data_IF_070528508020
#
_entry.id   IF_070528508020
#
_cell.length_a   1.000
_cell.length_b   1.000
_cell.length_c   1.000
_cell.angle_alpha   90.00
_cell.angle_beta   90.00
_cell.angle_gamma   90.00
#
_symmetry.space_group_name_H-M   'P 1'
#
loop_
_entity.id
_entity.type
_entity.pdbx_description
1 polymer ?
#
# COMPACT_ATOMS: atom_id res chain seq x y z
N UNK A 1 8.39 15.60 -21.22
CA UNK A 1 7.94 14.62 -21.91
C UNK A 1 6.35 14.93 -21.69
N UNK A 2 6.03 14.27 -22.31
CA UNK A 2 4.52 14.38 -22.19
C UNK A 2 4.12 13.43 -21.36
N UNK A 3 3.15 13.11 -20.47
CA UNK A 3 2.15 12.30 -19.68
C UNK A 3 1.53 11.03 -20.63
N UNK A 4 2.43 10.20 -20.26
CA UNK A 4 0.83 9.17 -21.33
C UNK A 4 0.06 8.46 -20.11
N UNK A 5 -1.17 8.49 -20.24
CA UNK A 5 -2.02 7.93 -19.78
C UNK A 5 -2.96 6.44 -20.33
N UNK A 6 -3.24 5.54 -19.39
CA UNK A 6 -3.43 4.31 -20.05
C UNK A 6 -4.67 3.90 -18.86
N UNK A 7 -5.61 3.47 -19.55
CA UNK A 7 -6.88 2.82 -18.75
C UNK A 7 -7.34 1.03 -19.23
N UNK A 8 -7.70 0.63 -18.22
CA UNK A 8 -8.19 -0.72 -17.96
C UNK A 8 -9.32 -1.38 -17.45
N UNK A 9 -10.16 -2.01 -17.71
CA UNK A 9 -11.56 -2.67 -17.02
C UNK A 9 -11.17 -3.89 -17.09
N UNK A 10 -11.05 -4.68 -16.05
CA UNK A 10 -10.76 -6.39 -15.79
C UNK A 10 -12.00 -6.62 -15.34
N UNK A 11 -12.53 -7.18 -16.00
CA UNK A 11 -13.88 -8.21 -15.51
C UNK A 11 -13.28 -9.76 -15.06
N UNK A 12 -14.23 -10.15 -13.62
CA UNK A 12 -13.53 -12.05 -13.47
C UNK A 12 -12.54 -11.83 -12.85
N UNK A 13 -12.01 -10.94 -11.94
CA UNK A 13 -11.10 -10.96 -11.31
C UNK A 13 -11.56 -10.94 -9.47
N UNK A 14 -10.76 -11.69 -8.79
CA UNK A 14 -11.08 -11.74 -7.35
C UNK A 14 -10.27 -10.86 -6.80
N UNK A 15 -11.74 -10.42 -5.98
CA UNK A 15 -11.34 -8.74 -5.59
C UNK A 15 -10.59 -9.51 -3.84
N UNK A 16 -10.00 -8.99 -3.49
CA UNK A 16 -9.65 -9.44 -1.65
C UNK A 16 -10.64 -8.89 -1.20
N UNK A 17 -11.43 -9.50 -0.15
CA UNK A 17 -12.15 -8.10 1.12
C UNK A 17 -11.51 -7.13 1.59
N UNK A 18 -10.25 -6.56 1.21
CA UNK A 18 -9.38 -5.64 2.03
C UNK A 18 -10.05 -4.56 3.09
N UNK A 19 -10.18 -4.69 4.66
CA UNK A 19 -10.79 -3.99 5.57
C UNK A 19 -9.18 -3.93 6.50
N UNK A 20 -9.83 -2.74 7.31
CA UNK A 20 -8.62 -2.95 8.95
C UNK A 20 -8.75 -4.21 9.58
N UNK A 21 -10.36 -4.66 9.56
CA UNK A 21 -10.53 -6.08 10.07
C UNK A 21 -9.40 -7.05 9.85
N UNK A 22 -8.83 -7.25 8.07
CA UNK A 22 -8.16 -8.07 7.77
C UNK A 22 -6.69 -7.65 7.95
N UNK A 23 -6.32 -6.84 8.27
CA UNK A 23 -5.25 -6.00 8.78
C UNK A 23 -4.80 -6.21 9.80
N UNK A 24 -5.73 -6.10 10.96
CA UNK A 24 -5.67 -6.03 12.44
C UNK A 24 -5.43 -7.78 12.64
N UNK A 25 -6.42 -8.82 12.19
CA UNK A 25 -6.12 -10.23 12.18
C UNK A 25 -4.56 -10.31 11.88
N UNK A 26 -4.09 -9.65 11.35
CA UNK A 26 -2.53 -10.30 10.53
C UNK A 26 -1.55 -9.56 11.39
N UNK A 27 -1.84 -8.96 12.48
CA UNK A 27 -1.47 -8.10 13.78
C UNK A 27 -0.87 -6.78 12.77
N UNK A 28 -1.33 -5.65 11.79
CA UNK A 28 -0.92 -4.65 11.57
C UNK A 28 -1.84 -3.50 12.04
N UNK A 29 -1.29 -2.88 12.67
CA UNK A 29 -2.24 -1.31 12.98
C UNK A 29 -1.79 -0.57 12.07
N UNK A 30 -3.20 0.30 12.01
CA UNK A 30 -3.60 1.27 10.87
C UNK A 30 -3.24 2.58 11.21
N UNK A 31 -2.74 3.18 10.21
CA UNK A 31 -3.08 4.41 10.42
C UNK A 31 -4.17 5.22 9.75
N UNK A 32 -4.46 6.26 10.26
CA UNK A 32 -5.57 7.14 9.32
C UNK A 32 -4.92 7.99 8.90
N UNK A 33 -5.60 8.55 7.41
CA UNK A 33 -5.06 9.51 6.58
C UNK A 33 -5.24 10.68 7.23
N UNK A 34 -4.48 11.37 7.78
CA UNK A 34 -4.78 12.84 8.60
C UNK A 34 -5.08 14.17 7.25
N UNK A 35 -6.03 14.61 7.83
CA UNK A 35 -6.34 15.76 6.43
C UNK A 35 -5.37 16.82 6.65
N UNK A 36 -5.02 17.12 5.81
CA UNK A 36 -4.41 18.52 5.33
C UNK A 36 -5.31 19.62 6.01
N UNK A 37 -5.43 19.85 6.96
CA UNK A 37 -5.61 21.14 7.33
C UNK A 37 -4.98 22.13 6.48
N UNK A 38 -5.13 22.66 5.63
CA UNK A 38 -4.82 23.51 4.60
C UNK A 38 -5.55 24.89 3.92
N UNK A 39 -6.44 25.28 4.98
CA UNK A 39 -6.64 26.59 4.59
C UNK A 39 -6.15 28.13 5.26
N UNK A 40 -5.32 28.76 4.04
CA UNK A 40 -5.21 29.75 3.83
C UNK A 40 -3.77 30.02 4.64
N UNK A 41 -2.48 30.09 4.14
CA UNK A 41 -1.56 31.32 4.21
C UNK A 41 -0.76 31.38 3.11
N UNK A 42 -0.92 32.28 2.34
CA UNK A 42 -0.08 32.85 0.86
C UNK A 42 1.20 33.27 1.48
N UNK A 43 2.18 32.07 1.82
CA UNK A 43 3.41 32.80 1.80
C UNK A 43 4.71 31.63 1.01
N UNK A 44 4.49 32.09 -0.26
CA UNK A 44 5.80 31.14 -1.03
C UNK A 44 7.32 31.56 -0.36
N UNK A 45 7.42 30.25 -0.24
CA UNK A 45 9.06 30.26 0.25
C UNK A 45 9.15 28.60 1.26
N UNK A 46 9.60 27.81 0.42
CA UNK A 46 10.20 26.48 1.52
C UNK A 46 8.97 25.85 2.32
N UNK A 47 8.28 25.48 0.67
CA UNK A 47 6.65 23.82 0.96
C UNK A 47 7.34 22.61 1.18
N UNK A 48 8.66 22.26 1.59
CA UNK A 48 8.97 20.57 2.06
C UNK A 48 7.62 20.41 2.46
N UNK A 49 6.41 20.47 2.62
CA UNK A 49 5.93 19.69 3.19
C UNK A 49 6.01 17.70 4.04
N UNK A 50 6.50 17.75 4.90
CA UNK A 50 7.05 16.83 6.02
C UNK A 50 6.15 15.33 5.48
N UNK A 51 5.56 14.78 4.48
CA UNK A 51 5.16 13.50 4.28
C UNK A 51 6.50 12.79 4.54
N UNK A 52 6.50 12.37 5.85
CA UNK A 52 7.38 11.17 6.76
C UNK A 52 6.61 9.99 6.49
N UNK A 53 6.54 9.35 5.33
CA UNK A 53 6.23 7.90 5.44
C UNK A 53 7.37 7.53 6.03
N UNK A 54 6.86 7.69 7.44
CA UNK A 54 7.19 6.14 8.63
C UNK A 54 7.22 5.11 7.95
N UNK A 55 8.05 4.44 8.18
CA UNK A 55 7.98 2.91 7.96
C UNK A 55 7.48 2.16 9.20
N UNK A 56 6.06 1.26 8.14
CA UNK A 56 5.65 0.13 8.70
C UNK A 56 6.95 -0.46 9.03
N UNK A 57 8.03 -0.29 9.40
CA UNK A 57 9.07 -0.97 10.18
C UNK A 57 8.51 -1.94 10.68
N UNK A 58 8.61 -3.58 10.28
CA UNK A 58 9.08 -4.65 11.52
C UNK A 58 10.21 -3.84 11.68
N UNK A 59 10.20 -2.92 12.54
CA UNK A 59 11.43 -2.08 13.84
C UNK A 59 11.55 -3.37 15.05
N UNK A 60 12.70 -3.85 14.09
CA UNK A 60 13.22 -4.96 15.07
C UNK A 60 13.66 -5.31 16.32
N UNK A 61 13.25 -6.68 17.02
CA UNK A 61 13.77 -7.17 18.13
C UNK A 61 15.37 -6.50 17.79
N UNK A 62 15.96 -5.50 18.78
CA UNK A 62 17.22 -5.30 19.45
C UNK A 62 17.26 -4.33 20.03
N UNK A 63 17.54 -5.24 21.50
CA UNK A 63 17.72 -3.54 22.87
C UNK A 63 17.22 -2.53 22.11
N UNK A 64 16.59 -2.29 23.40
CA UNK A 64 16.34 -0.22 23.96
C UNK A 64 16.50 -0.49 25.69
N UNK A 65 17.97 0.61 25.49
CA UNK A 65 17.68 1.55 26.51
C UNK A 65 17.71 3.07 25.94
N UNK A 66 17.16 3.74 26.87
CA UNK A 66 16.98 5.18 26.34
C UNK A 66 15.25 5.47 26.25
N UNK A 67 15.13 6.79 27.02
CA UNK A 67 13.90 7.18 27.48
C UNK A 67 13.51 8.32 26.68
N UNK A 68 12.02 9.00 26.66
CA UNK A 68 11.32 9.76 27.04
C UNK A 68 10.08 9.90 25.09
N UNK A 69 9.11 10.34 25.51
CA UNK A 69 8.15 11.01 26.22
C UNK A 69 7.34 11.45 25.65
N UNK A 70 6.19 10.46 25.71
CA UNK A 70 4.40 11.06 25.34
C UNK A 70 4.06 11.25 24.10
N UNK A 71 3.07 10.05 23.52
CA UNK A 71 1.58 10.29 23.53
C UNK A 71 1.06 8.79 23.06
N UNK A 72 0.43 8.53 24.26
CA UNK A 72 -0.70 7.24 23.79
C UNK A 72 -0.32 6.21 22.85
N UNK A 73 0.83 5.81 22.92
CA UNK A 73 1.10 5.14 22.09
C UNK A 73 0.81 3.43 23.29
N UNK A 74 -0.28 2.74 22.71
CA UNK A 74 -0.64 1.46 23.19
C UNK A 74 0.71 0.70 23.15
N UNK A 75 1.10 0.10 24.16
CA UNK A 75 2.11 -0.87 24.21
C UNK A 75 2.09 -1.92 22.81
N UNK A 76 2.61 -2.11 21.56
CA UNK A 76 1.99 -3.17 20.77
C UNK A 76 3.09 -4.04 21.32
N UNK A 77 1.99 -5.43 21.78
CA UNK A 77 2.33 -6.64 21.62
C UNK A 77 3.18 -7.05 20.30
N UNK A 78 4.62 -7.76 20.65
CA UNK A 78 5.10 -8.17 19.49
C UNK A 78 4.63 -9.13 19.08
N UNK A 79 4.41 -9.42 17.82
CA UNK A 79 4.09 -10.23 16.67
C UNK A 79 4.34 -11.20 17.13
N UNK A 80 3.65 -12.65 17.47
CA UNK A 80 4.66 -14.22 17.13
C UNK A 80 5.21 -14.39 15.97
N UNK A 81 6.04 -15.00 15.75
CA UNK A 81 6.88 -15.23 14.72
C UNK A 81 5.85 -15.98 13.39
N UNK A 82 4.54 -16.34 13.91
CA UNK A 82 3.55 -17.35 12.77
C UNK A 82 2.66 -16.17 12.35
N UNK A 83 2.47 -14.86 13.06
CA UNK A 83 2.06 -14.05 12.85
C UNK A 83 2.56 -12.97 11.65
N UNK A 84 4.11 -12.55 12.38
CA UNK A 84 4.86 -11.93 11.54
C UNK A 84 5.26 -12.44 10.14
N UNK A 85 4.96 -13.52 9.69
CA UNK A 85 5.18 -14.94 8.74
C UNK A 85 4.04 -14.81 7.63
N UNK A 86 2.81 -14.55 8.05
CA UNK A 86 1.81 -14.85 7.76
C UNK A 86 1.62 -13.44 6.85
N UNK A 87 1.67 -12.16 7.96
CA UNK A 87 1.70 -11.21 8.03
C UNK A 87 3.20 -10.53 6.61
N UNK A 88 4.04 -11.15 6.63
CA UNK A 88 4.73 -10.57 5.67
C UNK A 88 4.41 -11.31 4.16
N UNK A 89 4.34 -12.68 4.36
CA UNK A 89 3.05 -13.27 2.87
C UNK A 89 2.57 -12.61 2.41
N UNK A 90 1.27 -12.02 3.79
CA UNK A 90 0.25 -11.26 2.97
C UNK A 90 0.43 -10.01 2.46
N UNK A 91 1.22 -9.18 2.62
CA UNK A 91 1.97 -8.07 2.22
C UNK A 91 2.69 -8.06 0.89
N UNK A 92 3.54 -9.31 0.84
CA UNK A 92 4.46 -9.67 -0.34
C UNK A 92 3.21 -9.99 -1.37
N UNK A 93 2.37 -10.79 -1.01
CA UNK A 93 1.48 -11.71 -2.10
C UNK A 93 0.60 -10.84 -3.04
N UNK A 94 -0.03 -9.19 -2.04
CA UNK A 94 -0.46 -8.41 -2.19
C UNK A 94 -0.15 -7.44 -3.51
N UNK A 95 1.54 -6.75 -3.01
CA UNK A 95 2.43 -6.14 -3.52
C UNK A 95 2.66 -7.39 -4.98
N UNK A 96 2.65 -8.15 -5.10
CA UNK A 96 3.19 -8.78 -6.12
C UNK A 96 1.95 -9.18 -7.13
N UNK A 97 0.93 -9.15 -6.47
CA UNK A 97 -0.79 -9.00 -7.42
C UNK A 97 -0.61 -8.30 -7.92
N UNK A 98 -0.77 -6.84 -7.33
CA UNK A 98 -0.98 -5.19 -7.60
C UNK A 98 -0.11 -5.46 -8.86
N UNK A 99 1.07 -5.76 -8.87
CA UNK A 99 2.69 -5.33 -9.18
C UNK A 99 2.06 -6.03 -11.16
N UNK A 100 1.69 -7.81 -11.05
CA UNK A 100 1.02 -8.35 -12.01
C UNK A 100 -0.12 -7.59 -12.52
N UNK A 101 -1.32 -7.15 -12.14
CA UNK A 101 -2.57 -6.28 -12.34
C UNK A 101 -1.85 -4.80 -13.34
N UNK A 102 -0.67 -4.02 -12.71
CA UNK A 102 -0.18 -3.04 -13.57
C UNK A 102 0.26 -3.81 -14.85
N UNK A 103 1.23 -5.05 -14.55
CA UNK A 103 1.92 -5.13 -16.08
C UNK A 103 1.10 -5.66 -17.09
N UNK A 104 -0.24 -6.09 -16.54
CA UNK A 104 -2.19 -5.86 -17.77
C UNK A 104 -1.90 -7.89 -17.37
N UNK A 105 -1.74 -8.40 -16.92
CA UNK A 105 -1.81 -9.79 -16.77
C UNK A 105 -3.06 -9.99 -16.57
N UNK A 106 -3.46 -11.26 -17.67
CA UNK A 106 -4.47 -11.77 -17.16
C UNK A 106 -5.57 -12.18 -15.83
N UNK A 107 -6.61 -11.61 -16.07
CA UNK A 107 -7.38 -12.24 -14.77
C UNK A 107 -7.22 -13.75 -13.64
N UNK A 108 -7.03 -14.65 -14.84
CA UNK A 108 -6.68 -15.86 -14.19
C UNK A 108 -5.58 -16.04 -13.71
N UNK A 109 -4.12 -15.76 -14.15
CA UNK A 109 -3.02 -15.57 -13.41
C UNK A 109 -2.98 -14.66 -12.41
N UNK A 110 -4.12 -13.18 -12.31
CA UNK A 110 -3.80 -12.74 -10.99
C UNK A 110 -4.70 -13.10 -10.00
N UNK A 111 -5.66 -14.10 -10.47
CA UNK A 111 -6.06 -14.86 -9.62
C UNK A 111 -5.48 -16.14 -8.81
N UNK A 112 -4.58 -16.66 -9.53
CA UNK A 112 -3.50 -17.27 -8.59
C UNK A 112 -2.53 -16.42 -7.72
N UNK A 113 -2.20 -15.52 -8.00
CA UNK A 113 -1.36 -15.00 -7.55
C UNK A 113 -1.46 -14.36 -6.10
N UNK A 114 -2.79 -14.51 -5.82
CA UNK A 114 -3.67 -14.11 -4.51
C UNK A 114 -3.48 -14.98 -3.53
N UNK A 115 -2.74 -13.56 -2.28
CA UNK A 115 -2.00 -14.81 -1.32
C UNK A 115 -3.77 -14.95 -0.52
N UNK A 116 -3.77 -16.31 0.09
CA UNK A 116 -4.78 -16.84 0.90
C UNK A 116 -4.76 -15.84 2.33
N UNK A 117 -3.52 -15.44 2.51
CA UNK A 117 -3.94 -14.64 3.87
C UNK A 117 -4.97 -13.31 3.73
N UNK A 118 -4.82 -13.31 2.38
CA UNK A 118 -5.53 -11.40 2.17
C UNK A 118 -7.06 -12.21 1.39
N UNK A 119 -6.93 -13.42 1.44
CA UNK A 119 -8.26 -14.03 1.11
C UNK A 119 -8.41 -14.91 1.55
N UNK A 120 -8.81 -14.64 2.88
CA UNK A 120 -9.91 -15.85 3.65
C UNK A 120 -10.01 -16.77 3.51
N UNK A 121 -9.74 -18.34 3.36
CA UNK A 121 -10.88 -19.43 2.77
C UNK A 121 -11.79 -19.19 3.95
N UNK A 122 -12.92 -19.10 3.41
CA UNK A 122 -14.62 -18.74 4.33
C UNK A 122 -14.05 -20.08 5.34
N UNK A 123 -14.34 -19.64 6.68
CA UNK A 123 -13.73 -20.37 7.69
C UNK A 123 -15.27 -21.51 7.97
N UNK A 124 -15.17 -22.50 7.65
CA UNK A 124 -16.13 -23.32 8.30
C UNK A 124 -17.25 -23.19 8.86
N UNK A 125 -17.40 -22.25 9.89
CA UNK A 125 -17.79 -22.05 10.81
C UNK A 125 -18.27 -20.52 10.68
N UNK A 126 -18.30 -19.33 9.53
CA UNK A 126 -18.51 -18.84 8.92
C UNK A 126 -19.76 -18.89 8.22
N UNK A 127 -20.77 -17.80 8.70
CA UNK A 127 -22.43 -17.98 7.54
C UNK A 127 -21.42 -18.06 6.18
N UNK A 128 -22.66 -18.82 5.43
CA UNK A 128 -21.97 -18.12 4.19
C UNK A 128 -22.21 -17.02 3.20
N UNK A 129 -21.26 -16.39 3.14
CA UNK A 129 -21.12 -15.22 2.58
C UNK A 129 -22.40 -15.32 1.31
N UNK A 130 -23.50 -14.02 1.45
CA UNK A 130 -24.40 -13.86 0.88
C UNK A 130 -24.31 -14.89 -0.49
N UNK A 131 -25.26 -14.73 -1.30
CA UNK A 131 -25.07 -14.83 -2.64
C UNK A 131 -24.84 -13.72 -3.68
N UNK A 132 -25.46 -12.41 -3.07
CA UNK A 132 -24.47 -10.98 -3.70
C UNK A 132 -23.13 -11.17 -3.67
N UNK A 133 -22.77 -11.45 -2.06
CA UNK A 133 -21.27 -11.36 -1.87
C UNK A 133 -20.73 -12.24 -2.37
N UNK A 134 -20.97 -13.28 -2.50
CA UNK A 134 -20.54 -14.67 -3.58
C UNK A 134 -20.02 -13.87 -4.97
N UNK A 135 -20.96 -13.89 -5.94
CA UNK A 135 -21.14 -12.56 -6.73
C UNK A 135 -20.48 -11.83 -7.31
N UNK A 136 -20.67 -10.86 -5.91
CA UNK A 136 -19.46 -9.32 -5.94
C UNK A 136 -17.59 -10.34 -5.96
N UNK A 137 -17.54 -11.02 -5.44
CA UNK A 137 -16.17 -11.87 -5.12
C UNK A 137 -15.53 -12.37 -6.60
N UNK A 138 -16.71 -13.38 -7.29
CA UNK A 138 -16.48 -14.03 -7.99
C UNK A 138 -15.97 -12.97 -9.70
N UNK A 139 -17.11 -12.09 -9.66
CA UNK A 139 -17.48 -11.23 -10.88
C UNK A 139 -16.70 -9.57 -10.42
N UNK A 140 -15.83 -9.47 -9.65
CA UNK A 140 -14.70 -8.27 -9.38
C UNK A 140 -14.87 -7.46 -11.10
N UNK A 141 -15.02 -5.92 -10.40
CA UNK A 141 -14.36 -5.04 -11.66
C UNK A 141 -13.16 -4.55 -11.44
N UNK A 142 -12.54 -4.64 -11.76
CA UNK A 142 -11.42 -3.61 -11.45
C UNK A 142 -10.80 -2.74 -12.49
N UNK A 143 -10.43 -1.11 -12.16
CA UNK A 143 -10.47 0.04 -12.81
C UNK A 143 -9.39 0.09 -12.42
N UNK A 144 -8.51 0.30 -13.59
CA UNK A 144 -6.85 0.32 -13.51
C UNK A 144 -6.51 1.41 -14.34
N UNK A 145 -5.44 2.61 -13.73
CA UNK A 145 -5.43 3.03 -14.66
C UNK A 145 -3.62 3.50 -14.24
N UNK A 146 -2.72 4.02 -15.37
CA UNK A 146 -1.59 4.18 -15.18
C UNK A 146 -1.31 5.11 -16.06
N UNK A 147 -0.56 6.08 -15.45
CA UNK A 147 0.48 7.18 -15.91
C UNK A 147 1.89 6.87 -15.95
N UNK A 148 2.92 7.61 -17.27
CA UNK A 148 3.95 6.81 -17.14
C UNK A 148 4.60 8.23 -18.11
N UNK A 149 5.92 8.67 -17.33
CA UNK A 149 6.55 10.19 -17.71
C UNK A 149 7.34 10.39 -16.29
N UNK A 150 7.48 12.02 -16.12
CA UNK A 150 8.37 12.52 -14.71
C UNK A 150 7.17 12.89 -14.25
N UNK A 151 6.54 12.30 -12.93
CA UNK A 151 5.76 12.76 -11.78
C UNK A 151 6.23 13.35 -11.26
N UNK A 152 5.36 14.60 -10.68
CA UNK A 152 5.85 15.42 -9.51
C UNK A 152 5.54 14.70 -8.03
N UNK A 153 6.23 14.55 -7.16
CA UNK A 153 5.49 14.41 -5.78
C UNK A 153 4.16 14.91 -5.53
N UNK A 154 4.16 16.10 -5.58
CA UNK A 154 2.70 16.61 -5.77
C UNK A 154 1.79 16.50 -6.83
N UNK A 155 1.91 15.79 -7.88
CA UNK A 155 0.58 15.20 -9.17
C UNK A 155 0.75 13.32 -7.95
N UNK A 156 1.82 13.09 -7.97
CA UNK A 156 1.20 12.21 -7.12
C UNK A 156 0.56 12.05 -5.86
N UNK A 157 0.85 12.93 -4.94
CA UNK A 157 -0.26 13.51 -3.82
C UNK A 157 -1.80 13.82 -3.98
N UNK A 158 -1.46 14.37 -5.07
CA UNK A 158 -2.93 14.95 -5.55
C UNK A 158 -3.44 13.59 -6.05
N UNK A 159 -3.09 12.45 -6.93
CA UNK A 159 -4.14 10.81 -7.28
C UNK A 159 -4.16 10.30 -6.06
N UNK A 160 -3.10 10.02 -4.45
CA UNK A 160 -3.60 9.69 -3.47
C UNK A 160 -4.89 10.52 -2.86
N UNK A 161 -4.78 11.53 -2.81
CA UNK A 161 -5.93 12.15 -2.36
C UNK A 161 -7.36 12.02 -2.99
N UNK A 162 -6.86 12.31 -4.04
CA UNK A 162 -8.64 11.79 -4.74
C UNK A 162 -9.20 10.31 -4.64
N UNK A 163 -8.06 9.07 -4.46
CA UNK A 163 -8.12 7.92 -4.45
C UNK A 163 -8.74 7.33 -2.96
N UNK A 164 -7.84 8.59 -1.97
CA UNK A 164 -8.96 7.95 -0.67
C UNK A 164 -10.63 8.56 -0.73
N UNK A 165 -10.49 9.86 -1.21
CA UNK A 165 -11.78 10.74 -1.35
C UNK A 165 -12.75 9.43 -1.99
N UNK A 166 -12.04 8.80 -3.24
CA UNK A 166 -12.90 7.45 -4.07
C UNK A 166 -13.89 6.35 -2.76
N UNK A 167 -12.42 6.11 -1.84
CA UNK A 167 -12.26 4.92 -0.66
C UNK A 167 -13.82 5.83 0.32
N UNK A 168 -13.13 6.76 0.66
CA UNK A 168 -13.85 7.93 1.98
C UNK A 168 -15.53 7.54 1.08
N UNK A 169 -15.81 8.26 0.18
CA UNK A 169 -17.55 8.33 -0.67
C UNK A 169 -18.11 7.11 -0.66
N UNK A 170 -17.60 6.10 -0.36
CA UNK A 170 -17.83 4.66 -0.39
C UNK A 170 -18.03 4.03 -2.02
N UNK A 171 -17.61 4.59 -3.43
CA UNK A 171 -17.41 4.69 -4.46
C UNK A 171 -16.98 2.95 -4.71
N UNK A 172 -15.89 3.01 -4.04
CA UNK A 172 -15.18 1.84 -4.05
C UNK A 172 -14.81 0.82 -2.38
N UNK A 173 -14.57 -0.14 -2.52
CA UNK A 173 -14.87 -0.51 -1.06
C UNK A 173 -13.24 -0.37 -0.55
N UNK A 174 -12.38 -0.23 -1.47
CA UNK A 174 -10.78 0.13 -1.23
C UNK A 174 -10.07 0.69 -2.62
N UNK A 175 -8.99 0.81 -2.44
CA UNK A 175 -8.24 1.29 -3.48
C UNK A 175 -6.53 1.31 -3.45
N UNK A 176 -6.00 1.32 -4.12
CA UNK A 176 -4.54 0.64 -4.48
C UNK A 176 -3.96 1.65 -5.10
N UNK A 177 -2.96 2.67 -4.58
CA UNK A 177 -1.68 3.47 -5.75
C UNK A 177 -0.65 2.66 -5.57
N UNK A 178 -0.47 2.50 -6.81
CA UNK A 178 1.55 1.63 -7.16
C UNK A 178 2.05 3.12 -7.67
N UNK A 179 3.45 3.29 -7.08
CA UNK A 179 4.44 4.26 -7.65
C UNK A 179 5.75 3.37 -8.18
N UNK A 180 5.93 3.52 -8.79
CA UNK A 180 7.11 2.82 -9.40
C UNK A 180 8.62 4.24 -9.76
N UNK A 181 9.54 4.26 -9.16
CA UNK A 181 10.53 5.59 -9.20
C UNK A 181 11.15 4.83 -10.71
N UNK A 182 12.20 5.65 -10.94
CA UNK A 182 13.42 5.42 -11.98
C UNK A 182 14.33 4.47 -11.31
N UNK A 183 14.74 3.32 -12.03
CA UNK A 183 15.89 2.63 -12.13
C UNK A 183 17.60 3.38 -11.66
N UNK A 184 17.26 3.97 -12.16
CA UNK A 184 18.51 5.30 -12.45
C UNK A 184 18.97 6.04 -11.26
N UNK A 185 18.13 6.20 -10.29
CA UNK A 185 17.56 7.07 -9.31
C UNK A 185 18.73 7.06 -8.29
N UNK A 186 19.87 7.93 -8.53
CA UNK A 186 21.16 7.96 -7.43
C UNK A 186 20.52 8.05 -5.62
N UNK A 187 19.77 8.72 -5.80
CA UNK A 187 19.13 8.93 -3.99
C UNK A 187 17.90 8.86 -4.01
N UNK A 188 17.23 8.29 -3.24
CA UNK A 188 15.57 8.43 -2.65
C UNK A 188 15.33 8.45 -1.53
N UNK A 189 13.79 8.42 -1.06
CA UNK A 189 14.25 8.62 0.08
C UNK A 189 14.42 9.51 1.11
N UNK A 190 14.53 10.71 0.64
CA UNK A 190 14.62 11.55 1.79
C UNK A 190 16.12 11.46 1.85
N UNK A 191 17.29 10.92 0.56
CA UNK A 191 18.82 11.39 0.89
C UNK A 191 19.19 9.80 0.95
N UNK A 192 18.69 8.80 0.97
CA UNK A 192 18.63 7.37 0.94
C UNK A 192 19.75 7.16 -0.43
N UNK A 193 21.06 7.01 -0.14
CA UNK A 193 21.92 6.43 -1.65
C UNK A 193 20.69 5.02 -2.11
N UNK A 194 20.69 4.88 -3.02
CA UNK A 194 19.65 3.78 -3.36
C UNK A 194 21.41 3.03 -4.16
N UNK A 195 21.34 1.73 -3.69
CA UNK A 195 22.71 0.32 -3.93
C UNK A 195 22.58 0.18 -5.12
N UNK A 196 23.79 0.34 -5.78
CA UNK A 196 23.48 0.03 -7.55
C UNK A 196 23.97 -1.47 -7.47
N UNK A 197 23.47 -2.22 -6.48
CA UNK A 197 24.07 -3.86 -6.23
C UNK A 197 23.26 -4.01 -7.83
N UNK A 198 24.31 -4.55 -8.66
CA UNK A 198 23.89 -5.61 -9.71
C UNK A 198 22.54 -5.36 -10.41
N UNK A 199 22.91 -4.40 -11.45
CA UNK A 199 22.26 -4.16 -12.83
C UNK A 199 20.94 -3.29 -12.99
N UNK A 200 20.87 -2.15 -11.97
CA UNK A 200 19.98 -1.25 -11.57
C UNK A 200 18.43 -1.90 -11.62
N UNK A 201 18.35 -2.95 -11.06
CA UNK A 201 17.31 -3.53 -9.98
C UNK A 201 17.24 -2.43 -8.96
N UNK A 202 17.37 -1.61 -8.59
CA UNK A 202 17.42 -0.89 -7.38
C UNK A 202 16.05 0.10 -7.70
N UNK A 203 14.94 -0.56 -7.96
CA UNK A 203 13.35 0.73 -8.52
C UNK A 203 12.59 1.47 -6.94
N UNK A 204 12.74 2.21 -6.43
CA UNK A 204 12.29 2.91 -5.55
C UNK A 204 10.65 3.00 -5.53
N UNK A 205 10.27 1.58 -5.53
CA UNK A 205 8.60 1.31 -5.47
C UNK A 205 7.92 1.47 -4.32
N UNK A 206 7.06 1.88 -4.48
CA UNK A 206 5.83 1.43 -2.79
C UNK A 206 4.19 1.28 -3.92
N UNK A 207 3.73 0.66 -2.92
CA UNK A 207 2.21 0.51 -3.08
C UNK A 207 1.50 1.55 -1.68
N UNK A 208 0.25 2.00 -1.85
CA UNK A 208 -0.58 2.39 -0.80
C UNK A 208 -1.96 1.80 -1.14
N UNK A 209 -2.20 1.24 0.04
CA UNK A 209 -3.80 0.83 -0.35
C UNK A 209 -4.79 1.63 0.62
N UNK A 210 -5.72 2.53 -0.09
CA UNK A 210 -6.53 2.88 1.17
C UNK A 210 -7.74 2.00 1.31
N UNK A 211 -8.02 2.06 2.47
CA UNK A 211 -9.72 1.52 2.93
C UNK A 211 -10.80 2.65 3.49
N UNK A 212 -11.92 2.03 4.14
CA UNK A 212 -13.06 2.75 4.37
C UNK A 212 -12.36 3.25 5.95
N UNK A 213 -12.90 4.21 6.33
CA UNK A 213 -13.04 4.78 7.41
C UNK A 213 -11.56 5.71 7.60
N UNK A 214 -10.65 6.29 6.80
CA UNK A 214 -9.89 6.61 6.27
C UNK A 214 -8.29 6.22 6.67
N UNK A 215 -8.43 4.93 6.69
CA UNK A 215 -7.40 3.43 6.65
C UNK A 215 -6.36 3.76 5.75
N UNK A 216 -5.40 3.59 5.94
CA UNK A 216 -4.30 3.14 5.13
C UNK A 216 -2.96 2.57 5.42
N UNK A 217 -2.59 1.83 4.54
CA UNK A 217 -1.46 0.65 4.57
C UNK A 217 -0.15 1.23 3.48
N UNK A 218 0.72 1.51 3.55
CA UNK A 218 2.25 1.64 3.24
C UNK A 218 2.62 0.40 2.70
N UNK A 219 3.23 -0.27 1.76
CA UNK A 219 4.49 -0.90 1.76
C UNK A 219 5.37 -0.74 0.54
N UNK A 220 6.43 -0.66 1.15
CA UNK A 220 7.79 -0.18 0.29
C UNK A 220 8.60 -1.47 0.37
N UNK A 221 8.78 -1.89 -0.52
CA UNK A 221 10.21 -3.16 -0.59
C UNK A 221 11.44 -2.14 -0.59
N UNK A 222 12.37 -2.96 0.15
CA UNK A 222 13.41 -2.53 0.37
C UNK A 222 14.52 -3.41 -0.41
N UNK A 223 15.21 -2.27 -1.27
CA UNK A 223 16.76 -2.60 -1.90
C UNK A 223 17.13 -3.92 -0.49
N UNK A 224 18.45 -4.71 -1.21
CA UNK A 224 18.72 -5.58 -0.12
C UNK A 224 19.98 -4.72 0.62
N UNK A 225 20.58 -3.40 0.11
CA UNK A 225 21.21 -2.48 1.15
C UNK A 225 20.56 -1.22 1.39
N UNK A 226 18.75 -0.89 1.18
CA UNK A 226 18.56 -0.11 1.71
C UNK A 226 18.03 -0.36 3.11
N UNK A 227 18.55 0.33 4.22
CA UNK A 227 17.80 0.28 5.30
C UNK A 227 16.34 1.36 5.73
N UNK A 228 15.54 0.35 6.70
CA UNK A 228 14.72 1.05 7.30
C UNK A 228 15.11 2.28 8.13
N UNK A 229 14.88 3.55 7.63
CA UNK A 229 15.01 4.49 8.77
C UNK A 229 14.10 4.34 9.87
#
# INVERSE_FOLDING_TARGET
MPLESTGRTQLGLILPPLSRATFEQLGMDMETFARGTGAGSSDDRDGAGNFAAEAVGSRGLLHGSGGGGGSGGGRRLPLTVHQDWRLRRAITGLHTWLGALACGQGHTLCNDLLPDEVMPLVLEDAPLPSREEQERRLLGTLVSRMWKGMLSQHQVLNVMKATSELVRSQRVPWAAVHVWGFADTPVAWRGMEHGACWGGAGESSYSVVFLGGDDYCIYRPLGPNEMAA
#
